data_IF_072273645019
#
_entry.id   IF_072273645019
#
_cell.length_a   1.000
_cell.length_b   1.000
_cell.length_c   1.000
_cell.angle_alpha   90.00
_cell.angle_beta   90.00
_cell.angle_gamma   90.00
#
_symmetry.space_group_name_H-M   'P 1'
#
loop_
_entity.id
_entity.type
_entity.pdbx_description
1 polymer ?
#
# COMPACT_ATOMS: atom_id res chain seq x y z
N UNK A 1 -0.01 3.46 48.49
CA UNK A 1 0.81 2.24 48.25
C UNK A 1 0.24 1.70 46.83
N UNK A 2 1.14 2.07 45.87
CA UNK A 2 0.76 1.27 44.72
C UNK A 2 -0.56 1.40 43.47
N UNK A 3 -0.97 1.78 42.40
CA UNK A 3 0.39 2.39 41.36
C UNK A 3 -0.20 3.96 40.75
N UNK A 4 0.41 4.19 40.59
CA UNK A 4 0.09 5.84 39.16
C UNK A 4 0.15 4.57 38.05
N UNK A 5 -0.69 4.66 37.55
CA UNK A 5 -0.78 4.08 36.24
C UNK A 5 -0.47 5.11 35.26
N UNK A 6 0.89 5.42 34.96
CA UNK A 6 1.33 6.41 33.33
C UNK A 6 0.05 5.90 32.29
N UNK A 7 -1.16 5.80 31.90
CA UNK A 7 -1.40 6.19 30.63
C UNK A 7 -0.96 7.47 29.99
N UNK A 8 -0.08 7.20 29.61
CA UNK A 8 0.52 8.36 28.41
C UNK A 8 -0.58 7.89 27.04
N UNK A 9 -1.58 9.22 26.58
CA UNK A 9 -3.03 8.73 26.28
C UNK A 9 -2.05 9.65 25.00
N UNK A 10 -1.62 7.88 23.94
CA UNK A 10 -1.63 8.29 22.53
C UNK A 10 -3.36 8.61 22.30
N UNK A 11 -3.32 9.79 21.83
CA UNK A 11 -4.62 10.05 21.53
C UNK A 11 -4.08 10.22 19.51
N UNK A 12 -4.75 8.85 19.29
CA UNK A 12 -4.94 8.66 18.05
C UNK A 12 -6.64 9.14 17.78
N UNK A 13 -6.68 10.66 17.51
CA UNK A 13 -7.87 10.82 16.81
C UNK A 13 -8.05 9.94 15.54
N UNK A 14 -8.90 8.56 15.27
CA UNK A 14 -9.27 8.29 14.56
C UNK A 14 -10.20 9.05 13.51
N UNK A 15 -9.70 10.08 12.58
CA UNK A 15 -10.29 10.76 11.45
C UNK A 15 -11.13 9.58 10.63
N UNK A 16 -12.48 9.55 11.40
CA UNK A 16 -13.23 9.29 10.77
C UNK A 16 -13.40 7.44 10.20
N UNK A 17 -13.70 6.43 11.10
CA UNK A 17 -14.07 5.26 10.59
C UNK A 17 -14.93 5.21 9.38
N UNK A 18 -14.79 5.27 8.22
CA UNK A 18 -15.52 5.14 7.11
C UNK A 18 -15.68 3.15 6.68
N UNK A 19 -15.40 2.33 7.79
CA UNK A 19 -15.79 1.06 7.46
C UNK A 19 -16.79 0.66 7.37
N UNK A 20 -18.21 1.54 7.59
CA UNK A 20 -19.62 0.61 7.58
C UNK A 20 -20.72 1.10 6.58
N UNK A 21 -20.09 1.50 5.19
CA UNK A 21 -21.07 1.98 4.15
C UNK A 21 -20.27 2.06 3.06
N UNK A 22 -19.06 2.21 2.51
CA UNK A 22 -18.44 1.98 1.45
C UNK A 22 -17.03 1.26 1.05
N UNK A 23 -16.95 0.25 -0.04
CA UNK A 23 -15.66 -0.39 -0.23
C UNK A 23 -14.57 0.20 -0.40
N UNK A 24 -14.67 1.85 -0.67
CA UNK A 24 -13.57 2.78 -1.34
C UNK A 24 -13.12 3.90 -0.35
N UNK A 25 -13.01 4.27 0.75
CA UNK A 25 -13.18 4.90 1.96
C UNK A 25 -11.67 4.77 1.88
N UNK A 26 -10.65 5.12 1.68
CA UNK A 26 -9.27 4.98 2.31
C UNK A 26 -9.59 6.56 3.08
N UNK A 27 -9.14 5.83 4.20
CA UNK A 27 -8.46 7.38 5.46
C UNK A 27 -8.33 7.27 7.09
N UNK A 28 -6.68 5.75 6.80
CA UNK A 28 -6.60 5.83 8.32
C UNK A 28 -5.28 6.76 8.05
N UNK A 29 -5.68 8.12 8.37
CA UNK A 29 -4.24 9.51 8.69
C UNK A 29 -3.79 9.13 10.31
N UNK A 30 -2.70 8.22 9.86
CA UNK A 30 -2.34 8.24 11.82
C UNK A 30 -1.07 9.84 12.00
N UNK A 31 -1.83 10.41 12.60
CA UNK A 31 -1.64 12.03 12.90
C UNK A 31 -0.55 11.84 14.28
N UNK A 32 0.91 12.00 14.06
CA UNK A 32 1.90 12.48 15.30
C UNK A 32 1.82 14.01 15.49
N UNK A 33 1.07 13.98 16.62
CA UNK A 33 1.46 15.29 17.25
C UNK A 33 2.92 15.56 18.35
N UNK A 34 3.93 16.78 18.31
CA UNK A 34 4.84 16.46 19.24
C UNK A 34 4.10 17.01 20.78
N UNK A 35 4.67 16.80 21.95
CA UNK A 35 4.19 16.87 22.67
C UNK A 35 4.11 18.33 23.19
N UNK A 36 4.42 19.36 22.61
CA UNK A 36 4.53 20.55 22.73
C UNK A 36 2.99 20.86 21.88
N UNK A 37 2.51 20.09 21.33
CA UNK A 37 1.32 20.59 20.49
C UNK A 37 -0.05 20.23 21.08
N UNK A 38 0.45 19.41 22.54
CA UNK A 38 -0.59 18.39 23.25
C UNK A 38 -0.77 19.37 24.36
N UNK A 39 0.22 19.99 24.74
CA UNK A 39 -0.12 21.41 25.39
C UNK A 39 -0.49 22.71 24.89
N UNK A 40 -0.20 22.78 23.56
CA UNK A 40 -0.76 24.16 23.13
C UNK A 40 -2.42 24.04 23.10
N UNK A 41 -2.94 22.65 22.31
CA UNK A 41 -3.86 22.23 22.41
C UNK A 41 -4.83 22.68 24.28
N UNK A 42 -4.31 22.16 24.88
CA UNK A 42 -4.94 22.06 26.27
C UNK A 42 -5.03 23.57 26.63
N UNK A 43 -4.33 24.44 26.33
CA UNK A 43 -4.05 25.78 26.19
C UNK A 43 -5.67 26.62 25.93
N UNK A 44 -5.88 25.93 24.61
CA UNK A 44 -7.08 26.33 24.07
C UNK A 44 -8.65 26.25 24.62
N UNK A 45 -9.12 25.69 25.14
CA UNK A 45 -9.78 25.18 25.99
C UNK A 45 -10.51 26.12 27.20
N UNK A 46 -9.10 27.04 27.55
CA UNK A 46 -9.53 28.09 28.65
C UNK A 46 -8.99 29.66 27.73
N UNK A 47 -9.91 29.94 26.50
CA UNK A 47 -8.94 31.09 26.13
C UNK A 47 -8.92 32.37 27.20
N UNK A 48 -7.64 32.76 27.06
CA UNK A 48 -8.11 34.54 27.65
C UNK A 48 -9.63 35.50 27.23
N UNK A 49 -9.60 35.38 28.31
CA UNK A 49 -10.74 36.58 28.01
C UNK A 49 -10.26 38.25 27.43
N UNK A 50 -10.99 38.05 26.17
CA UNK A 50 -10.28 39.74 25.31
C UNK A 50 -10.07 39.80 23.99
N UNK A 51 -10.31 40.40 23.50
CA UNK A 51 -9.71 40.15 21.94
C UNK A 51 -8.28 40.08 21.44
N UNK A 52 -7.73 39.90 22.39
CA UNK A 52 -6.30 39.23 22.31
C UNK A 52 -6.33 37.83 22.50
N UNK A 53 -7.54 36.97 22.83
CA UNK A 53 -7.39 36.04 23.06
C UNK A 53 -8.34 35.07 21.63
N UNK A 54 -8.21 35.74 21.13
CA UNK A 54 -8.88 34.74 19.49
C UNK A 54 -7.65 34.75 18.79
N UNK A 55 -7.48 33.33 18.87
CA UNK A 55 -6.44 32.93 18.04
C UNK A 55 -6.97 32.21 16.46
N UNK A 56 -6.69 32.39 15.39
CA UNK A 56 -6.70 32.02 14.74
C UNK A 56 -5.41 30.54 13.83
N UNK A 57 -6.06 29.51 13.12
CA UNK A 57 -5.06 28.71 12.49
C UNK A 57 -4.90 28.48 10.84
N UNK A 58 -4.17 28.49 10.99
CA UNK A 58 -3.48 28.51 8.93
C UNK A 58 -2.21 27.11 8.79
N UNK A 59 -2.68 26.35 8.21
CA UNK A 59 -2.05 25.29 6.88
C UNK A 59 -0.80 25.70 6.46
N UNK A 60 0.35 25.17 6.26
CA UNK A 60 1.23 25.54 5.19
C UNK A 60 1.66 23.88 5.13
N UNK A 61 1.79 23.38 3.64
CA UNK A 61 2.26 22.29 3.15
C UNK A 61 1.19 21.73 2.96
N UNK A 62 1.15 20.35 2.85
CA UNK A 62 0.21 19.17 2.43
C UNK A 62 -0.49 19.51 0.77
N UNK A 63 0.31 20.05 0.18
CA UNK A 63 -0.12 19.87 -1.49
C UNK A 63 -1.73 20.30 -1.53
N UNK A 64 -2.41 21.19 -0.68
CA UNK A 64 -3.77 20.62 -1.24
C UNK A 64 -4.59 19.82 -0.73
N UNK A 65 -3.80 18.71 -0.58
CA UNK A 65 -4.80 17.29 0.09
C UNK A 65 -5.00 17.91 1.63
N UNK A 66 -4.64 18.96 2.31
CA UNK A 66 -5.16 18.95 3.88
C UNK A 66 -5.89 20.09 3.43
N UNK A 67 -6.27 20.52 5.18
CA UNK A 67 -6.96 21.93 5.26
C UNK A 67 -7.09 21.47 7.03
N UNK A 68 -6.94 23.42 7.16
CA UNK A 68 -7.59 23.59 8.50
C UNK A 68 -8.50 24.21 8.69
N UNK A 69 -9.57 24.13 9.79
CA UNK A 69 -10.67 25.07 9.86
C UNK A 69 -9.87 26.01 11.05
N UNK A 70 -9.84 27.28 10.82
CA UNK A 70 -8.89 28.76 11.35
C UNK A 70 -9.44 28.87 12.95
N UNK A 71 -10.58 28.37 13.02
CA UNK A 71 -11.31 28.58 14.46
C UNK A 71 -11.06 27.33 15.43
N UNK A 72 -10.96 26.21 15.20
CA UNK A 72 -11.16 25.08 15.96
C UNK A 72 -9.25 24.31 15.65
N UNK A 73 -8.91 24.55 14.81
CA UNK A 73 -7.83 24.38 14.40
C UNK A 73 -7.54 22.63 14.42
N UNK A 74 -8.96 22.00 13.63
CA UNK A 74 -9.17 20.73 13.60
C UNK A 74 -8.37 20.67 12.35
N UNK A 75 -7.37 19.96 11.68
CA UNK A 75 -6.75 19.16 9.89
C UNK A 75 -8.12 18.06 9.82
N UNK A 76 -7.95 18.53 7.90
CA UNK A 76 -9.13 17.47 7.87
C UNK A 76 -8.36 17.13 6.17
N UNK A 77 -8.46 16.03 5.52
CA UNK A 77 -8.21 15.95 4.38
C UNK A 77 -9.13 16.43 3.60
N UNK A 78 -8.61 17.06 2.64
CA UNK A 78 -9.28 17.77 1.21
C UNK A 78 -9.30 17.34 -0.07
N UNK A 79 -8.60 16.25 -0.01
CA UNK A 79 -8.44 16.02 -1.09
C UNK A 79 -7.98 14.51 -1.84
N UNK A 80 -8.52 13.40 -2.16
CA UNK A 80 -7.79 12.41 -2.03
C UNK A 80 -6.48 12.07 -1.93
N UNK A 81 -6.22 10.90 -1.08
CA UNK A 81 -4.71 10.41 -0.73
C UNK A 81 -4.73 9.22 -1.51
N UNK A 82 -3.27 8.75 -1.87
CA UNK A 82 -2.58 7.58 -2.76
C UNK A 82 -1.30 7.76 -2.06
N UNK A 83 -1.07 6.33 -1.39
CA UNK A 83 0.10 5.99 -0.49
C UNK A 83 1.09 5.66 -1.63
N UNK A 84 0.88 5.38 -2.63
CA UNK A 84 1.81 4.93 -3.92
C UNK A 84 2.17 6.13 -4.55
N UNK A 85 1.35 7.56 -4.77
CA UNK A 85 2.01 8.81 -5.22
C UNK A 85 2.85 9.32 -4.12
N UNK A 86 1.90 9.05 -3.03
CA UNK A 86 3.27 9.69 -1.76
C UNK A 86 2.77 9.31 -0.28
N UNK A 87 3.59 8.77 0.42
CA UNK A 87 2.87 8.14 1.68
C UNK A 87 3.39 8.79 2.88
N UNK A 88 3.97 9.87 2.59
CA UNK A 88 4.40 11.10 3.84
C UNK A 88 3.84 12.35 3.67
N UNK A 89 3.11 13.07 4.51
CA UNK A 89 2.92 14.62 4.57
C UNK A 89 3.37 15.17 5.73
N UNK A 90 4.22 16.67 5.03
CA UNK A 90 4.97 17.34 6.20
C UNK A 90 4.13 18.33 6.54
N UNK A 91 3.01 18.05 7.50
CA UNK A 91 2.32 19.74 7.41
C UNK A 91 2.79 20.83 8.87
N UNK A 92 2.86 21.84 8.49
CA UNK A 92 2.70 23.14 9.92
C UNK A 92 1.22 23.56 9.95
N UNK A 93 1.28 23.41 10.64
CA UNK A 93 -0.12 24.18 11.69
C UNK A 93 0.32 25.44 12.28
N UNK A 94 0.00 26.57 11.77
CA UNK A 94 0.64 28.30 12.52
C UNK A 94 -0.87 28.55 13.48
N UNK A 95 -0.53 28.57 14.47
CA UNK A 95 -1.56 29.50 15.44
C UNK A 95 -1.37 31.07 15.58
N UNK A 96 -2.10 31.95 15.11
CA UNK A 96 -2.21 33.33 15.40
C UNK A 96 -3.13 34.10 16.08
N UNK A 97 -2.38 35.08 17.30
CA UNK A 97 -3.29 35.64 17.86
C UNK A 97 -3.41 36.82 17.27
N UNK A 98 -4.49 37.94 17.27
CA UNK A 98 -5.07 39.40 16.62
C UNK A 98 -4.43 40.61 17.30
N UNK A 99 -3.15 40.29 18.32
CA UNK A 99 -2.26 40.88 19.06
C UNK A 99 -1.78 42.58 17.92
N UNK A 100 -1.33 43.33 18.38
CA UNK A 100 -0.21 44.37 17.67
C UNK A 100 0.50 44.77 18.66
N UNK A 101 2.22 43.70 18.06
CA UNK A 101 2.51 43.06 17.00
C UNK A 101 1.91 41.59 17.20
N UNK A 102 1.08 41.24 16.09
CA UNK A 102 0.72 39.21 16.15
C UNK A 102 2.26 39.02 16.93
N UNK A 103 1.34 37.73 17.43
CA UNK A 103 2.25 36.85 18.17
C UNK A 103 1.94 35.58 17.62
N UNK A 104 2.87 34.43 16.96
CA UNK A 104 2.39 32.91 16.35
C UNK A 104 3.12 32.25 16.68
N UNK A 105 2.89 30.65 17.13
CA UNK A 105 3.47 29.86 17.02
C UNK A 105 3.28 28.45 15.94
N UNK A 106 4.31 27.97 15.93
CA UNK A 106 4.41 26.80 14.84
C UNK A 106 4.10 25.05 15.29
N UNK A 107 3.26 24.48 15.07
CA UNK A 107 3.84 22.89 15.58
C UNK A 107 3.45 22.48 14.10
N UNK A 108 4.70 21.16 13.67
CA UNK A 108 4.79 20.09 12.69
C UNK A 108 4.28 18.86 13.17
N UNK A 109 3.23 18.77 12.20
CA UNK A 109 2.23 17.09 12.06
C UNK A 109 2.52 16.63 10.77
N UNK A 110 3.34 15.43 11.22
CA UNK A 110 3.69 14.50 9.98
C UNK A 110 2.54 13.65 9.84
N UNK A 111 1.82 13.44 8.93
CA UNK A 111 0.91 12.55 8.47
C UNK A 111 1.32 11.47 7.45
N UNK A 112 1.14 10.11 7.93
CA UNK A 112 1.64 8.97 7.47
C UNK A 112 0.45 8.42 6.91
N UNK A 113 0.21 8.14 5.34
CA UNK A 113 -0.92 7.30 4.68
C UNK A 113 -0.82 6.04 4.77
N UNK A 114 -1.71 5.33 5.54
CA UNK A 114 -1.54 4.14 5.59
C UNK A 114 -1.99 3.40 3.81
N UNK A 115 -1.79 2.50 3.76
CA UNK A 115 -1.51 1.11 2.54
C UNK A 115 -3.06 0.55 2.62
N UNK A 116 -4.13 0.62 1.59
CA UNK A 116 -5.01 -0.47 1.02
C UNK A 116 -4.35 -1.56 -0.05
N UNK A 117 -5.16 -2.28 -0.14
CA UNK A 117 -4.79 -3.26 -0.92
C UNK A 117 -5.75 -2.53 -2.93
N UNK A 118 -5.23 -1.77 -3.47
CA UNK A 118 -5.83 -1.26 -4.89
C UNK A 118 -5.41 -0.94 -5.95
N UNK A 119 -4.07 -1.71 -5.98
CA UNK A 119 -3.14 -2.23 -7.20
C UNK A 119 -3.51 -4.03 -7.13
N UNK A 120 -3.36 -4.39 -8.30
CA UNK A 120 -3.11 -5.80 -9.21
C UNK A 120 -1.99 -5.90 -9.09
N UNK A 121 -1.45 -6.99 -8.99
CA UNK A 121 0.68 -8.01 -9.47
C UNK A 121 0.12 -7.97 -11.17
N UNK A 122 1.18 -6.91 -11.66
CA UNK A 122 1.56 -6.61 -12.91
C UNK A 122 2.67 -7.45 -13.62
N UNK A 123 2.45 -8.93 -14.07
CA UNK A 123 3.60 -9.07 -15.13
C UNK A 123 4.65 -8.68 -15.88
N UNK A 124 5.61 -8.50 -15.82
CA UNK A 124 6.54 -7.95 -16.73
C UNK A 124 5.92 -7.68 -18.46
N UNK A 125 5.89 -8.83 -18.99
CA UNK A 125 5.33 -9.38 -20.02
C UNK A 125 3.48 -10.12 -20.11
N UNK A 126 2.63 -9.71 -21.37
CA UNK A 126 1.45 -10.65 -21.00
C UNK A 126 1.74 -11.94 -21.91
N UNK A 127 3.00 -12.07 -22.48
CA UNK A 127 3.28 -13.44 -22.67
C UNK A 127 4.66 -13.42 -22.66
N UNK A 128 5.33 -14.99 -22.15
CA UNK A 128 6.61 -15.86 -22.18
C UNK A 128 6.69 -16.40 -22.88
N UNK A 129 7.93 -16.48 -23.26
CA UNK A 129 7.97 -17.87 -24.45
C UNK A 129 9.59 -18.38 -23.79
N UNK A 130 8.68 -19.81 -23.63
CA UNK A 130 9.88 -21.09 -23.37
C UNK A 130 10.33 -22.15 -23.91
N UNK A 131 11.65 -21.96 -24.39
CA UNK A 131 12.49 -22.99 -25.33
C UNK A 131 12.72 -24.58 -24.61
N UNK A 132 12.21 -25.65 -24.82
CA UNK A 132 12.36 -27.04 -23.89
C UNK A 132 12.88 -27.43 -24.92
N UNK A 133 13.94 -27.78 -24.81
CA UNK A 133 14.71 -28.83 -25.89
C UNK A 133 14.46 -30.47 -25.12
N UNK A 134 14.10 -31.16 -25.69
CA UNK A 134 13.90 -32.82 -25.68
C UNK A 134 15.01 -33.60 -25.09
N UNK A 135 16.21 -32.79 -24.96
CA UNK A 135 17.41 -33.68 -23.98
C UNK A 135 17.05 -32.53 -22.75
N UNK A 136 16.74 -31.68 -22.61
CA UNK A 136 16.46 -31.74 -21.06
C UNK A 136 16.10 -32.50 -19.94
N UNK A 137 16.30 -32.10 -19.10
CA UNK A 137 15.93 -33.33 -17.59
C UNK A 137 14.97 -32.97 -16.45
N UNK A 138 14.70 -33.27 -16.25
CA UNK A 138 13.42 -33.18 -15.00
C UNK A 138 13.94 -32.22 -13.63
N UNK A 139 13.76 -30.89 -13.52
CA UNK A 139 14.22 -29.96 -12.43
C UNK A 139 15.06 -29.12 -13.52
N UNK A 140 15.15 -28.89 -14.74
CA UNK A 140 15.34 -27.73 -15.03
C UNK A 140 14.67 -26.61 -15.03
N UNK A 141 15.13 -25.16 -14.75
CA UNK A 141 14.66 -23.79 -14.38
C UNK A 141 14.82 -23.59 -15.88
N UNK A 142 13.19 -23.20 -16.77
CA UNK A 142 13.13 -22.67 -18.07
C UNK A 142 13.52 -21.41 -18.72
N UNK A 143 12.75 -20.53 -17.14
CA UNK A 143 12.68 -19.25 -17.15
C UNK A 143 12.24 -18.73 -15.88
N UNK A 144 12.31 -17.26 -15.88
CA UNK A 144 11.62 -16.82 -14.07
C UNK A 144 10.40 -15.99 -14.94
N UNK A 145 9.74 -15.62 -14.57
CA UNK A 145 8.42 -14.58 -14.45
C UNK A 145 8.64 -14.01 -13.44
N UNK A 146 8.18 -12.79 -13.98
CA UNK A 146 8.16 -11.66 -12.68
C UNK A 146 6.87 -10.37 -12.97
N UNK A 147 6.08 -10.67 -11.47
CA UNK A 147 5.11 -9.49 -11.41
C UNK A 147 5.74 -8.94 -10.16
N UNK A 148 5.21 -7.37 -10.42
CA UNK A 148 5.39 -6.04 -9.52
C UNK A 148 4.36 -5.77 -9.00
N UNK A 149 3.89 -5.63 -7.58
CA UNK A 149 2.60 -5.21 -7.20
C UNK A 149 2.97 -4.07 -5.98
N UNK A 150 2.92 -2.76 -6.08
CA UNK A 150 3.67 -1.53 -6.06
C UNK A 150 2.57 -1.34 -4.00
N UNK A 151 2.00 -1.63 -3.50
CA UNK A 151 1.43 -1.73 -2.28
C UNK A 151 2.14 -2.28 -1.09
N UNK A 152 2.16 -1.99 -0.27
CA UNK A 152 3.23 -1.86 1.07
C UNK A 152 2.86 -3.90 1.85
N UNK A 153 3.64 -4.02 1.89
CA UNK A 153 3.42 -5.51 3.39
C UNK A 153 2.61 -6.20 2.39
N UNK A 154 2.06 -7.07 3.14
CA UNK A 154 1.22 -8.53 2.08
C UNK A 154 0.49 -7.55 1.02
N UNK A 155 0.15 -6.41 0.94
CA UNK A 155 -0.63 -6.16 -0.13
C UNK A 155 0.46 -5.95 -1.76
N UNK A 156 1.73 -5.97 -1.34
CA UNK A 156 2.13 -6.05 -2.25
C UNK A 156 3.12 -7.25 -2.51
N UNK A 157 3.20 -8.61 -1.78
CA UNK A 157 3.21 -9.42 -1.82
C UNK A 157 2.97 -10.96 -2.91
N UNK A 158 3.64 -10.52 -3.61
CA UNK A 158 3.26 -11.09 -5.20
C UNK A 158 3.71 -13.11 -4.91
N UNK A 159 2.63 -14.28 -5.18
CA UNK A 159 2.41 -15.15 -5.77
C UNK A 159 2.55 -15.37 -6.61
N UNK A 160 2.85 -16.40 -7.09
CA UNK A 160 2.55 -17.60 -8.41
C UNK A 160 2.19 -18.58 -8.56
N UNK A 161 1.19 -18.78 -9.80
CA UNK A 161 0.87 -20.20 -9.75
C UNK A 161 0.27 -20.07 -10.74
N UNK A 162 0.36 -21.62 -11.61
CA UNK A 162 -0.56 -22.34 -13.17
C UNK A 162 -1.73 -22.70 -12.78
N UNK A 163 -2.83 -22.00 -12.92
CA UNK A 163 -4.25 -22.34 -12.72
C UNK A 163 -4.82 -23.07 -14.21
N UNK A 164 -4.24 -23.12 -15.05
CA UNK A 164 -4.53 -23.65 -16.40
C UNK A 164 -3.56 -24.06 -17.83
N UNK A 165 -3.20 -25.48 -17.97
CA UNK A 165 -2.50 -25.97 -19.17
C UNK A 165 -2.84 -26.74 -20.58
N UNK A 166 -2.43 -26.37 -21.30
CA UNK A 166 -2.96 -26.94 -22.60
C UNK A 166 -1.68 -27.78 -22.98
N UNK A 167 -1.80 -28.82 -23.84
CA UNK A 167 -2.62 -30.27 -23.02
C UNK A 167 -2.40 -30.28 -21.45
N UNK A 168 -3.40 -30.52 -21.39
CA UNK A 168 -3.56 -31.07 -20.01
C UNK A 168 -2.61 -32.01 -19.49
N UNK A 169 -2.11 -32.12 -18.42
CA UNK A 169 -1.17 -33.63 -18.23
C UNK A 169 -1.62 -34.00 -16.76
N UNK A 170 -1.48 -35.15 -16.48
CA UNK A 170 -1.43 -35.78 -15.18
C UNK A 170 -0.53 -36.80 -14.99
N UNK A 171 0.95 -37.05 -14.52
CA UNK A 171 1.22 -36.15 -13.87
C UNK A 171 1.43 -34.75 -14.51
N UNK A 172 1.40 -33.08 -13.88
CA UNK A 172 1.93 -32.17 -14.07
C UNK A 172 3.58 -32.40 -14.63
N UNK A 173 4.11 -31.61 -15.83
CA UNK A 173 5.14 -31.50 -16.57
C UNK A 173 5.43 -30.46 -16.58
N UNK A 174 4.95 -29.19 -15.76
CA UNK A 174 5.47 -27.91 -15.20
C UNK A 174 5.32 -27.96 -13.64
N UNK A 175 6.12 -27.26 -13.40
CA UNK A 175 5.73 -26.74 -11.87
C UNK A 175 6.43 -24.82 -12.11
N UNK A 176 5.69 -23.77 -10.99
CA UNK A 176 6.11 -22.71 -11.22
C UNK A 176 6.00 -22.47 -9.79
N UNK A 177 7.43 -22.00 -9.08
CA UNK A 177 7.98 -21.94 -7.75
C UNK A 177 7.25 -20.06 -7.47
N UNK A 178 5.81 -20.70 -6.45
CA UNK A 178 5.16 -19.48 -6.25
C UNK A 178 6.07 -18.59 -5.04
N UNK A 179 7.27 -18.13 -5.40
CA UNK A 179 8.25 -17.55 -4.46
C UNK A 179 8.92 -16.75 -5.56
N UNK A 180 9.58 -17.48 -6.16
CA UNK A 180 10.67 -16.66 -7.27
C UNK A 180 9.82 -16.74 -8.80
N UNK A 181 8.87 -17.35 -8.98
CA UNK A 181 8.69 -17.36 -10.24
C UNK A 181 8.85 -18.34 -11.19
N UNK A 182 9.93 -19.10 -10.50
CA UNK A 182 10.76 -19.76 -11.78
C UNK A 182 9.65 -21.27 -12.43
N UNK A 183 9.74 -20.80 -13.33
CA UNK A 183 9.16 -22.28 -14.33
C UNK A 183 10.16 -23.36 -14.54
N UNK A 184 9.52 -24.60 -13.83
CA UNK A 184 10.48 -25.81 -14.00
C UNK A 184 9.56 -26.92 -14.58
N UNK A 185 10.67 -27.74 -15.49
CA UNK A 185 10.27 -28.79 -16.30
C UNK A 185 10.50 -30.06 -15.33
N UNK A 186 9.40 -31.17 -14.56
CA UNK A 186 8.96 -32.02 -13.65
C UNK A 186 9.48 -33.61 -14.67
N UNK A 187 9.36 -33.11 -15.80
CA UNK A 187 9.61 -34.60 -16.17
C UNK A 187 10.04 -33.92 -17.58
N UNK A 188 11.18 -35.19 -18.34
CA UNK A 188 11.35 -34.99 -19.84
C UNK A 188 10.01 -35.20 -20.60
N UNK A 189 10.32 -34.54 -21.58
CA UNK A 189 9.08 -34.32 -22.97
C UNK A 189 9.67 -35.01 -24.26
N UNK A 190 8.55 -35.14 -24.62
CA UNK A 190 8.50 -36.03 -25.89
C UNK A 190 7.99 -35.37 -27.01
N UNK A 191 9.05 -35.22 -28.10
CA UNK A 191 8.54 -34.00 -29.30
C UNK A 191 7.59 -34.59 -30.07
N UNK A 192 7.55 -35.81 -30.22
CA UNK A 192 6.89 -36.57 -31.00
C UNK A 192 5.11 -36.73 -30.57
N UNK A 193 5.20 -36.44 -29.55
CA UNK A 193 3.92 -36.58 -29.14
C UNK A 193 3.31 -35.17 -28.77
N UNK A 194 3.71 -34.00 -27.96
CA UNK A 194 3.71 -32.71 -27.84
C UNK A 194 4.70 -31.29 -27.87
N UNK A 195 4.55 -30.73 -28.82
CA UNK A 195 5.25 -29.92 -29.23
C UNK A 195 5.15 -28.47 -28.89
N UNK A 196 3.94 -28.16 -28.51
CA UNK A 196 3.58 -26.72 -28.13
C UNK A 196 2.92 -27.01 -26.54
N UNK A 197 3.27 -26.11 -25.75
CA UNK A 197 2.50 -26.08 -24.44
C UNK A 197 2.11 -24.67 -24.21
N UNK A 198 0.91 -24.37 -23.59
CA UNK A 198 0.08 -23.21 -23.34
C UNK A 198 0.06 -23.34 -21.93
N UNK A 199 0.50 -22.12 -21.06
CA UNK A 199 0.67 -22.04 -19.22
C UNK A 199 -0.13 -20.93 -19.14
N UNK A 200 -1.43 -20.76 -18.49
CA UNK A 200 -2.50 -19.68 -17.92
C UNK A 200 -1.80 -19.50 -16.67
N UNK A 201 -0.84 -18.38 -16.38
CA UNK A 201 -0.09 -18.32 -14.86
C UNK A 201 -0.92 -16.98 -14.29
N UNK A 202 -0.76 -17.23 -13.38
CA UNK A 202 -1.88 -16.16 -11.78
C UNK A 202 -0.53 -15.81 -11.17
N UNK A 203 -0.21 -14.26 -10.68
CA UNK A 203 0.20 -13.16 -10.12
C UNK A 203 -1.07 -13.01 -8.62
N UNK A 204 -0.87 -13.48 -7.54
CA UNK A 204 -2.16 -12.97 -6.46
C UNK A 204 -1.17 -12.41 -5.71
N UNK A 205 -1.52 -11.45 -4.63
CA UNK A 205 -0.76 -10.42 -3.88
C UNK A 205 -1.50 -11.15 -2.32
N UNK A 206 -1.07 -11.04 -1.37
CA UNK A 206 -1.50 -11.11 -0.08
C UNK A 206 -2.47 -10.45 0.62
N UNK A 207 -2.91 -9.48 -0.14
CA UNK A 207 -4.07 -8.55 0.28
C UNK A 207 -5.36 -9.17 0.43
N UNK A 208 -6.22 -8.44 1.27
CA UNK A 208 -7.57 -8.78 1.88
C UNK A 208 -8.75 -8.15 1.74
N UNK A 209 -9.60 -8.47 -0.11
CA UNK A 209 -9.67 -9.54 -0.78
C UNK A 209 -8.09 -9.23 -1.50
N UNK A 210 -7.59 -10.70 -1.78
CA UNK A 210 -6.33 -10.48 -2.83
C UNK A 210 -6.78 -9.73 -4.18
N UNK A 211 -6.03 -9.24 -4.71
CA UNK A 211 -6.12 -9.17 -6.24
C UNK A 211 -5.12 -10.13 -7.30
N UNK A 212 -5.79 -9.88 -8.47
CA UNK A 212 -4.61 -10.92 -9.29
C UNK A 212 -4.68 -10.63 -10.66
N UNK A 213 -3.21 -10.67 -10.80
CA UNK A 213 -2.49 -10.31 -12.77
C UNK A 213 -2.61 -11.65 -13.53
N UNK A 214 -2.71 -12.06 -14.45
CA UNK A 214 -2.48 -12.81 -15.55
C UNK A 214 -1.57 -12.71 -16.70
N UNK A 215 -0.99 -13.87 -16.63
CA UNK A 215 -0.54 -14.04 -17.79
C UNK A 215 -0.03 -15.02 -18.93
N UNK A 216 0.47 -15.51 -19.80
CA UNK A 216 0.60 -16.74 -20.41
C UNK A 216 1.72 -17.19 -20.64
N UNK A 217 2.06 -18.37 -20.54
CA UNK A 217 3.75 -18.95 -20.94
C UNK A 217 3.49 -19.69 -22.25
N UNK A 218 4.15 -19.65 -23.83
CA UNK A 218 4.15 -20.24 -24.74
C UNK A 218 5.88 -21.44 -24.72
N UNK A 219 5.37 -22.93 -24.50
CA UNK A 219 6.30 -23.69 -24.47
C UNK A 219 6.25 -23.96 -25.88
N UNK A 220 7.92 -23.70 -26.31
CA UNK A 220 7.81 -24.69 -27.53
C UNK A 220 9.05 -25.48 -27.32
N UNK A 221 8.64 -26.55 -27.71
CA UNK A 221 9.46 -27.79 -27.41
C UNK A 221 9.92 -28.35 -28.86
N UNK A 222 11.76 -27.91 -28.69
CA UNK A 222 12.64 -28.11 -29.74
C UNK A 222 12.85 -29.83 -29.37
N UNK A 223 12.79 -30.49 -30.88
CA UNK A 223 13.39 -32.05 -30.90
C UNK A 223 14.74 -31.81 -31.41
#
# INVERSE_FOLDING_TARGET
>A
MIPVIIKMLWIVHRLIDCQDLYPTCSDVVLVFFPLSVLNAIKKTIYPDEGPNGRIRYSLRGGEGRFSVDPVSGVVSVAGALDRETKAEYNLQVVAEDQGRPARSSTATLLVQVSDINDNIPEFSTAEYLAEVLETESAGTSLLTLSAVDPDEGPNGRVTFSIFQQSPSSDPAVFELDSSSGTLRLLQPLDYSEVQEYRLMVQASDGGTPPLVGNSSVEGRHLG
#
